data_IF_814460545536
#
_entry.id   IF_814460545536
#
_cell.length_a   1.000
_cell.length_b   1.000
_cell.length_c   1.000
_cell.angle_alpha   90.00
_cell.angle_beta   90.00
_cell.angle_gamma   90.00
#
_symmetry.space_group_name_H-M   'P 1'
#
loop_
_entity.id
_entity.type
_entity.pdbx_description
1 polymer ?
#
# COMPACT_ATOMS: atom_id res chain seq x y z
N UNK A 1 -3.02 2.79 -15.87
CA UNK A 1 -2.18 2.64 -14.75
C UNK A 1 -2.73 1.96 -13.28
N UNK A 2 -2.58 1.45 -12.61
CA UNK A 2 -2.51 1.22 -11.24
C UNK A 2 -2.76 1.77 -10.15
N UNK A 3 -3.70 2.89 -9.43
CA UNK A 3 -3.63 3.35 -8.03
C UNK A 3 -3.04 2.78 -6.99
N UNK A 4 -2.06 2.47 -6.18
CA UNK A 4 -1.97 1.97 -5.05
C UNK A 4 -1.39 2.75 -3.70
N UNK A 5 -1.66 2.34 -2.59
CA UNK A 5 -1.40 3.42 -1.68
C UNK A 5 0.00 2.73 -0.99
N UNK A 6 0.90 3.43 -0.97
CA UNK A 6 2.49 2.90 -0.07
C UNK A 6 2.34 3.15 1.37
N UNK A 7 2.72 2.42 2.08
CA UNK A 7 2.71 2.28 3.21
C UNK A 7 4.62 1.55 3.61
N UNK A 8 5.37 2.44 4.14
CA UNK A 8 6.49 2.35 4.27
C UNK A 8 7.78 1.86 5.59
N UNK A 9 7.91 1.06 6.10
CA UNK A 9 8.57 0.39 6.95
C UNK A 9 10.08 1.17 6.99
N UNK A 10 10.91 1.35 8.59
CA UNK A 10 11.73 1.98 8.27
C UNK A 10 12.89 1.24 8.25
N UNK A 11 12.62 -0.10 8.02
CA UNK A 11 13.67 -1.24 8.06
C UNK A 11 12.78 -2.45 8.02
N UNK A 12 14.24 -3.65 8.04
CA UNK A 12 13.61 -5.06 6.93
C UNK A 12 13.22 -5.48 8.99
N UNK A 13 13.61 -5.09 10.01
CA UNK A 13 13.25 -5.77 10.89
C UNK A 13 12.28 -5.40 12.12
N UNK A 14 11.23 -4.21 10.74
CA UNK A 14 10.04 -3.58 11.67
C UNK A 14 9.02 -5.00 11.49
N UNK A 15 8.77 -5.12 13.14
CA UNK A 15 8.16 -6.52 13.21
C UNK A 15 6.00 -5.76 13.23
N UNK A 16 6.13 -4.50 13.38
CA UNK A 16 4.82 -3.63 13.78
C UNK A 16 4.68 -3.55 11.86
N UNK A 17 3.61 -3.41 11.23
CA UNK A 17 3.53 -2.71 9.69
C UNK A 17 3.09 -1.34 10.33
N UNK A 18 2.08 -1.19 11.44
CA UNK A 18 1.69 -0.22 12.10
C UNK A 18 2.54 1.17 12.26
N UNK A 19 4.23 0.23 12.46
CA UNK A 19 5.05 1.61 12.42
C UNK A 19 5.38 2.42 11.18
N UNK A 20 4.81 2.27 10.11
CA UNK A 20 5.05 2.38 8.76
C UNK A 20 4.79 3.59 8.64
N UNK A 21 5.48 4.53 7.88
CA UNK A 21 4.75 5.85 6.97
C UNK A 21 4.14 6.04 5.62
N UNK A 22 3.03 6.42 5.85
CA UNK A 22 1.74 6.41 4.60
C UNK A 22 2.41 7.35 3.67
N UNK A 23 2.77 6.93 2.86
CA UNK A 23 3.57 7.67 1.89
C UNK A 23 2.52 8.02 0.53
N UNK A 24 1.02 7.96 0.41
CA UNK A 24 0.23 8.46 -0.23
C UNK A 24 -0.02 7.40 -1.00
N UNK A 25 -0.49 7.99 -2.62
CA UNK A 25 -0.88 7.26 -3.69
C UNK A 25 -0.03 7.49 -4.13
N UNK A 26 0.37 6.14 -5.44
CA UNK A 26 1.30 6.15 -6.45
C UNK A 26 0.68 4.82 -7.76
N UNK A 27 0.92 5.38 -8.98
CA UNK A 27 0.44 4.66 -9.97
C UNK A 27 1.49 3.73 -10.45
N UNK A 28 1.33 2.79 -10.54
CA UNK A 28 2.18 1.54 -10.86
C UNK A 28 1.72 0.89 -12.17
N UNK A 29 2.93 0.28 -13.16
CA UNK A 29 2.27 -0.19 -14.62
C UNK A 29 1.28 -1.27 -14.25
N UNK A 30 2.15 -1.90 -13.44
CA UNK A 30 1.46 -3.33 -13.13
C UNK A 30 1.30 -3.36 -11.16
N UNK A 31 0.63 -4.20 -10.66
CA UNK A 31 0.86 -4.41 -9.32
C UNK A 31 1.97 -5.20 -9.22
N UNK A 32 2.45 -4.57 -7.76
CA UNK A 32 3.99 -5.07 -7.15
C UNK A 32 3.39 -6.36 -6.84
N UNK A 33 4.23 -7.78 -6.62
CA UNK A 33 4.29 -8.85 -5.87
C UNK A 33 5.60 -8.59 -4.44
N UNK A 34 5.03 -9.26 -3.73
CA UNK A 34 6.15 -9.63 -2.60
C UNK A 34 7.53 -10.20 -3.03
N UNK A 35 8.16 -9.04 -2.59
CA UNK A 35 9.55 -9.65 -2.86
C UNK A 35 10.03 -8.88 -4.02
N UNK A 36 9.38 -8.11 -5.05
CA UNK A 36 9.69 -7.27 -6.14
C UNK A 36 10.12 -5.78 -5.49
N UNK A 37 10.99 -4.93 -6.10
CA UNK A 37 12.19 -4.07 -5.98
C UNK A 37 10.39 -2.86 -6.71
N UNK A 38 11.27 -1.40 -5.74
CA UNK A 38 11.07 -0.45 -5.94
C UNK A 38 11.30 0.62 -5.75
N UNK A 39 11.58 1.08 -6.95
CA UNK A 39 12.57 2.43 -7.42
C UNK A 39 11.84 3.81 -7.85
N UNK A 40 12.01 4.71 -6.58
CA UNK A 40 11.10 5.86 -6.75
C UNK A 40 11.66 7.27 -6.40
N UNK A 41 11.21 8.23 -6.83
CA UNK A 41 11.99 9.58 -6.19
C UNK A 41 10.82 10.14 -5.35
N UNK A 42 11.62 10.93 -4.10
CA UNK A 42 10.54 11.31 -3.16
C UNK A 42 11.51 12.11 -2.44
N UNK A 43 10.67 13.35 -2.68
CA UNK A 43 11.74 14.74 -1.52
C UNK A 43 13.00 14.94 -2.08
N UNK A 44 13.21 14.69 -3.91
CA UNK A 44 14.15 14.80 -4.37
C UNK A 44 16.01 13.89 -4.28
N UNK A 45 15.49 12.20 -3.25
CA UNK A 45 15.92 11.92 -3.10
C UNK A 45 15.24 10.26 -3.73
N UNK A 46 16.41 9.75 -4.57
CA UNK A 46 16.03 7.94 -5.02
C UNK A 46 15.41 7.44 -3.35
N UNK A 47 14.42 6.36 -3.93
CA UNK A 47 14.53 5.86 -3.00
C UNK A 47 14.07 3.96 -3.06
N UNK A 48 15.03 3.51 -2.45
CA UNK A 48 14.89 1.89 -2.85
C UNK A 48 13.97 0.84 -1.64
N UNK A 49 12.36 0.44 -2.36
CA UNK A 49 12.24 -0.65 -1.32
C UNK A 49 11.93 -1.86 -2.17
N UNK A 50 11.90 -2.80 -1.15
CA UNK A 50 11.24 -4.43 -1.40
C UNK A 50 9.63 -4.23 -0.54
N UNK A 51 9.21 -5.05 -1.51
CA UNK A 51 7.37 -5.39 -1.17
C UNK A 51 7.73 -6.49 -0.16
N UNK A 52 7.08 -6.27 1.07
CA UNK A 52 6.56 -7.10 1.86
C UNK A 52 5.34 -7.70 1.99
N UNK A 53 4.29 -6.80 1.77
CA UNK A 53 3.14 -7.55 1.52
C UNK A 53 1.96 -6.64 1.04
N UNK A 54 1.13 -7.30 -0.12
CA UNK A 54 0.29 -6.77 -0.88
C UNK A 54 -1.50 -6.57 -0.24
N UNK A 55 -1.92 -5.79 0.19
CA UNK A 55 -3.30 -5.85 0.85
C UNK A 55 -4.13 -5.15 -0.53
N UNK A 56 -5.14 -6.24 -0.14
CA UNK A 56 -6.33 -5.78 -1.23
C UNK A 56 -7.41 -5.69 0.02
N UNK A 57 -7.98 -4.29 -0.29
CA UNK A 57 -8.84 -3.99 0.48
C UNK A 57 -10.35 -4.05 -0.40
N UNK A 58 -11.25 -5.26 -0.08
CA UNK A 58 -12.46 -5.73 -1.37
C UNK A 58 -13.57 -4.66 -0.67
N UNK A 59 -14.36 -4.20 -1.40
CA UNK A 59 -15.48 -3.73 -1.05
C UNK A 59 -16.78 -4.69 -1.89
N UNK A 60 -17.86 -4.93 -0.98
CA UNK A 60 -18.90 -5.71 -1.33
C UNK A 60 -19.44 -5.37 -2.78
N UNK A 61 -19.97 -6.63 -3.51
CA UNK A 61 -20.63 -6.02 -4.73
C UNK A 61 -21.83 -7.26 -4.75
N UNK A 62 -23.13 -6.88 -4.66
CA UNK A 62 -23.87 -5.46 -4.62
C UNK A 62 -23.28 -4.56 -3.20
N UNK A 63 -23.20 -3.02 -2.96
CA UNK A 63 -22.80 -2.63 -1.68
C UNK A 63 -24.26 -2.64 -0.80
N UNK A 64 -24.44 -3.30 0.37
CA UNK A 64 -25.54 -3.51 0.79
C UNK A 64 -26.16 -1.94 1.29
N UNK A 65 -27.12 -1.72 1.13
CA UNK A 65 -28.09 -0.86 0.89
C UNK A 65 -28.69 -0.36 2.67
N UNK A 66 -28.09 -1.29 3.22
CA UNK A 66 -28.52 -0.89 4.83
C UNK A 66 -27.40 -0.05 5.43
N UNK A 67 -28.09 1.69 5.94
CA UNK A 67 -27.03 1.98 6.51
C UNK A 67 -26.87 1.28 7.92
N UNK A 68 -25.15 1.07 7.86
CA UNK A 68 -24.64 0.90 8.91
C UNK A 68 -23.69 2.22 9.56
N UNK A 69 -23.16 1.99 11.27
CA UNK A 69 -22.89 2.80 12.16
C UNK A 69 -21.90 3.09 11.27
N UNK A 70 -20.79 1.94 10.77
CA UNK A 70 -19.31 1.65 10.62
C UNK A 70 -19.56 2.13 9.15
N UNK A 71 -18.21 2.71 8.89
CA UNK A 71 -17.84 3.03 7.54
C UNK A 71 -17.89 1.84 6.65
N UNK A 72 -18.35 1.21 5.62
CA UNK A 72 -18.09 0.35 4.84
C UNK A 72 -17.05 1.14 3.32
N UNK A 73 -16.05 0.46 3.25
CA UNK A 73 -15.61 1.12 1.95
C UNK A 73 -16.42 0.82 0.78
N UNK A 74 -16.67 1.69 -0.16
CA UNK A 74 -17.23 2.09 -1.13
C UNK A 74 -16.98 1.86 -2.44
N UNK A 75 -15.40 1.55 -2.46
CA UNK A 75 -14.90 1.39 -3.59
C UNK A 75 -13.48 0.28 -3.03
N UNK A 76 -13.02 -0.86 -3.58
CA UNK A 76 -11.77 -1.54 -3.78
C UNK A 76 -10.71 -0.43 -3.63
N UNK A 77 -9.70 -0.98 -2.66
CA UNK A 77 -8.26 -0.15 -3.17
C UNK A 77 -7.34 -1.27 -2.88
N UNK A 78 -6.17 -0.79 -3.14
CA UNK A 78 -5.01 -1.75 -2.85
C UNK A 78 -3.84 -1.11 -2.02
N UNK A 79 -3.04 -1.60 -1.08
CA UNK A 79 -2.00 -0.84 -0.27
C UNK A 79 -0.88 -2.07 -0.01
N UNK A 80 0.20 -0.96 -0.38
CA UNK A 80 1.44 -1.95 -0.36
C UNK A 80 2.48 -1.65 0.83
N UNK A 81 2.57 -3.06 1.20
CA UNK A 81 3.81 -2.78 2.49
C UNK A 81 5.26 -3.01 1.88
N UNK A 82 5.81 -1.69 2.07
CA UNK A 82 7.39 -2.07 1.19
C UNK A 82 8.24 -1.58 2.69
N UNK A 83 9.43 -2.57 2.33
CA UNK A 83 10.65 -1.91 3.59
C UNK A 83 11.57 -1.64 2.95
N UNK A 84 12.10 0.00 3.25
CA UNK A 84 12.72 0.61 2.88
C UNK A 84 14.25 -0.50 2.93
N UNK A 85 15.45 -0.35 1.68
CA UNK A 85 15.90 -1.22 1.63
C UNK A 85 17.41 -0.07 1.88
N UNK A 86 18.42 -0.43 2.79
CA UNK A 86 19.30 0.49 2.97
C UNK A 86 20.86 0.34 2.50
#
# INVERSE_FOLDING_TARGET
MLRVRLRVLPDATALQEDRGEDWGEWDFVSLPRTGDHIEMSRNDATELLTVRRVIHFAAQHPLPRTETPFRQRTQPSICIVAVREV
#
